data_IF_096312178007
#
_entry.id   IF_096312178007
#
_cell.length_a   1.000
_cell.length_b   1.000
_cell.length_c   1.000
_cell.angle_alpha   90.00
_cell.angle_beta   90.00
_cell.angle_gamma   90.00
#
_symmetry.space_group_name_H-M   'P 1'
#
loop_
_entity.id
_entity.type
_entity.pdbx_description
1 polymer ?
#
# COMPACT_ATOMS: atom_id res chain seq x y z
N UNK A 1 19.29 29.22 -12.36
CA UNK A 1 19.48 27.35 -11.54
C UNK A 1 18.18 26.62 -12.33
N UNK A 2 18.10 25.75 -12.90
CA UNK A 2 16.59 25.06 -12.78
C UNK A 2 15.77 24.74 -11.65
N UNK A 3 14.74 24.91 -11.49
CA UNK A 3 13.98 25.21 -10.37
C UNK A 3 14.01 23.43 -10.07
N UNK A 4 14.53 23.14 -9.25
CA UNK A 4 14.32 21.34 -8.78
C UNK A 4 13.34 21.59 -8.40
N UNK A 5 12.59 20.57 -9.06
CA UNK A 5 11.01 20.16 -8.68
C UNK A 5 10.87 19.85 -7.41
N UNK A 6 10.12 20.90 -6.79
CA UNK A 6 9.57 20.53 -5.25
C UNK A 6 8.89 18.68 -4.82
N UNK A 7 9.37 18.69 -3.71
CA UNK A 7 8.42 16.92 -2.92
C UNK A 7 7.05 17.21 -3.20
N UNK A 8 6.42 16.56 -3.81
CA UNK A 8 4.95 16.63 -3.73
C UNK A 8 4.50 15.88 -2.80
N UNK A 9 4.10 16.08 -1.40
CA UNK A 9 3.39 15.53 -0.12
C UNK A 9 2.03 15.18 -0.04
N UNK A 10 1.71 14.05 -0.48
CA UNK A 10 -0.11 13.73 0.01
C UNK A 10 -0.23 13.77 1.39
N UNK A 11 -0.83 14.71 1.68
CA UNK A 11 -1.41 14.72 3.47
C UNK A 11 -3.06 14.41 3.35
N UNK A 12 -3.67 13.21 3.96
CA UNK A 12 -5.04 12.58 4.18
C UNK A 12 -5.59 14.27 4.90
N UNK A 13 -7.04 14.80 4.79
CA UNK A 13 -7.52 15.07 5.39
C UNK A 13 -8.86 14.90 5.11
N UNK A 14 -9.94 14.94 6.03
CA UNK A 14 -11.29 15.49 6.48
C UNK A 14 -11.72 16.82 6.25
N UNK A 15 -13.00 17.58 5.78
CA UNK A 15 -12.79 18.74 5.62
C UNK A 15 -13.44 19.19 6.96
N UNK A 16 -14.54 18.35 7.80
CA UNK A 16 -15.10 18.63 9.18
C UNK A 16 -14.35 17.98 10.15
N UNK A 17 -13.41 17.42 10.35
CA UNK A 17 -12.60 17.13 11.51
C UNK A 17 -12.11 17.85 12.57
N UNK A 18 -13.05 18.35 13.25
CA UNK A 18 -12.18 19.72 14.23
C UNK A 18 -11.10 19.37 14.91
N UNK A 19 -10.65 17.84 15.58
CA UNK A 19 -9.52 17.79 15.79
C UNK A 19 -8.42 17.73 15.12
N UNK A 20 -8.45 17.59 13.52
CA UNK A 20 -7.63 17.92 12.53
C UNK A 20 -6.95 18.97 12.02
N UNK A 21 -5.67 19.58 12.15
CA UNK A 21 -5.44 21.22 11.88
C UNK A 21 -4.66 20.59 11.02
N UNK A 22 -5.28 20.83 9.22
CA UNK A 22 -4.39 20.28 8.39
C UNK A 22 -3.06 21.45 8.15
N UNK A 23 -3.30 22.72 8.26
CA UNK A 23 -2.16 23.61 8.52
C UNK A 23 -0.98 22.99 9.12
N UNK A 24 -1.23 22.95 10.58
CA UNK A 24 0.00 21.89 11.43
C UNK A 24 0.85 21.01 10.57
N UNK A 25 0.29 19.76 10.02
CA UNK A 25 1.06 18.93 9.59
C UNK A 25 1.94 19.69 7.99
N UNK A 26 1.28 20.67 7.11
CA UNK A 26 1.43 20.92 5.55
C UNK A 26 2.71 22.09 6.14
N UNK A 27 2.72 22.68 7.78
CA UNK A 27 3.85 23.69 7.35
C UNK A 27 5.13 22.65 8.34
N UNK A 28 4.87 21.76 9.23
CA UNK A 28 6.05 20.88 8.92
C UNK A 28 6.29 20.29 7.41
N UNK A 29 6.19 19.74 6.44
CA UNK A 29 5.96 19.63 5.48
C UNK A 29 7.12 20.53 4.77
N UNK A 30 6.17 21.89 4.98
CA UNK A 30 7.00 23.15 4.22
C UNK A 30 8.62 23.25 5.01
N UNK A 31 8.35 23.32 6.25
CA UNK A 31 9.53 23.27 6.97
C UNK A 31 10.82 22.42 6.62
N UNK A 32 10.76 21.34 6.27
CA UNK A 32 11.23 20.35 5.80
C UNK A 32 11.47 20.30 4.15
N UNK A 33 11.22 21.41 3.49
CA UNK A 33 11.37 21.57 2.35
C UNK A 33 10.38 20.62 1.08
N UNK A 34 9.15 20.32 1.72
CA UNK A 34 8.39 19.74 0.70
C UNK A 34 7.36 20.94 0.10
N UNK A 35 6.46 20.36 -0.67
CA UNK A 35 4.84 20.75 -1.05
C UNK A 35 4.07 19.63 -0.53
N UNK A 36 3.11 20.19 0.62
CA UNK A 36 2.18 19.58 0.90
C UNK A 36 0.85 19.71 0.06
N UNK A 37 0.16 18.69 -0.48
CA UNK A 37 -1.15 18.89 -1.10
C UNK A 37 -2.26 17.83 -0.04
N UNK A 38 -3.10 18.40 0.30
CA UNK A 38 -4.37 18.37 0.65
C UNK A 38 -5.16 16.96 -0.17
N UNK A 39 -5.48 15.41 0.66
CA UNK A 39 -5.88 14.53 -0.19
C UNK A 39 -7.23 14.50 0.22
N UNK A 40 -8.49 14.77 0.16
CA UNK A 40 -9.74 14.34 0.36
C UNK A 40 -10.17 13.10 0.07
N UNK A 41 -9.37 11.69 1.19
CA UNK A 41 -9.83 10.57 1.34
C UNK A 41 -10.85 10.24 0.81
N UNK A 42 -12.04 10.59 0.73
CA UNK A 42 -13.04 10.69 0.26
C UNK A 42 -13.15 10.51 -1.47
N UNK A 43 -12.06 10.72 -2.05
CA UNK A 43 -11.75 10.74 -3.39
C UNK A 43 -11.29 8.94 -3.64
N UNK A 44 -10.26 8.34 -3.00
CA UNK A 44 -9.65 7.33 -2.85
C UNK A 44 -10.69 6.01 -2.65
N UNK A 45 -10.30 5.02 -3.64
CA UNK A 45 -10.88 3.53 -3.02
C UNK A 45 -9.66 2.31 -3.29
N UNK A 46 -10.03 1.43 -2.67
CA UNK A 46 -9.36 0.30 -3.03
C UNK A 46 -9.05 -0.26 -4.35
N UNK A 47 -7.85 -0.28 -4.46
CA UNK A 47 -7.64 -0.19 -5.99
C UNK A 47 -6.58 0.68 -6.72
N UNK A 48 -7.50 1.73 -6.21
CA UNK A 48 -6.38 2.81 -7.16
C UNK A 48 -5.52 2.97 -7.22
N UNK A 49 -4.71 3.73 -8.34
CA UNK A 49 -3.35 4.33 -8.10
C UNK A 49 -2.68 4.77 -7.13
N UNK A 50 -1.76 5.03 -6.32
CA UNK A 50 -1.07 5.93 -5.70
C UNK A 50 -1.25 7.42 -6.33
N UNK A 51 -1.68 8.35 -5.70
CA UNK A 51 -1.72 9.55 -6.30
C UNK A 51 -0.10 10.15 -6.81
N UNK A 52 0.13 10.55 -7.71
CA UNK A 52 1.86 10.96 -8.04
C UNK A 52 2.12 11.71 -7.22
N UNK A 53 2.74 11.35 -6.12
CA UNK A 53 3.25 12.11 -4.99
C UNK A 53 4.07 11.28 -4.58
N UNK A 54 5.13 12.42 -4.19
CA UNK A 54 6.57 11.57 -3.20
C UNK A 54 6.79 10.94 -1.70
N UNK A 55 5.53 11.29 -1.36
CA UNK A 55 5.32 10.46 0.08
C UNK A 55 4.33 11.03 0.21
N UNK A 56 3.43 9.83 1.36
CA UNK A 56 2.21 10.20 2.26
C UNK A 56 2.64 10.18 3.57
N UNK A 57 2.09 11.14 3.84
CA UNK A 57 1.22 11.31 5.18
C UNK A 57 0.27 11.28 5.54
N UNK A 58 -0.28 10.25 6.87
CA UNK A 58 -1.44 9.93 7.17
C UNK A 58 -1.76 11.17 9.12
N UNK A 59 -3.14 11.38 9.07
CA UNK A 59 -2.98 12.41 9.83
C UNK A 59 -3.22 11.84 11.22
N UNK A 60 -3.78 12.36 12.18
CA UNK A 60 -4.71 11.81 13.19
C UNK A 60 -5.99 12.27 13.59
N UNK A 61 -6.62 11.85 14.02
CA UNK A 61 -8.31 11.93 13.50
C UNK A 61 -9.31 11.11 14.35
N UNK A 62 -10.50 10.80 14.28
CA UNK A 62 -11.39 9.95 14.55
C UNK A 62 -10.67 8.56 14.71
N UNK A 63 -11.85 7.55 15.55
CA UNK A 63 -11.70 6.50 15.90
C UNK A 63 -11.81 5.81 14.62
N UNK A 64 -11.25 4.60 14.42
CA UNK A 64 -11.04 3.51 13.36
C UNK A 64 -12.08 2.59 13.75
N UNK A 65 -13.01 2.43 12.83
CA UNK A 65 -14.25 1.36 12.84
C UNK A 65 -13.76 -0.18 13.14
N UNK A 66 -14.11 -1.15 14.41
CA UNK A 66 -13.22 -1.91 14.50
C UNK A 66 -13.80 -3.06 13.65
N UNK A 67 -14.61 -2.92 13.04
CA UNK A 67 -15.27 -4.25 12.10
C UNK A 67 -13.43 -4.44 10.58
N UNK A 68 -13.26 -3.28 11.21
CA UNK A 68 -12.27 -2.90 9.81
C UNK A 68 -10.58 -4.06 10.13
N UNK A 69 -11.01 -4.70 11.46
CA UNK A 69 -9.82 -5.65 11.90
C UNK A 69 -10.57 -6.35 12.89
N UNK A 70 -12.16 -7.09 12.32
CA UNK A 70 -12.38 -7.83 12.91
C UNK A 70 -13.33 -8.34 14.34
N UNK A 71 -12.91 -7.07 15.17
CA UNK A 71 -13.60 -6.55 16.36
C UNK A 71 -14.67 -6.37 16.92
N UNK A 72 -15.60 -6.45 17.73
CA UNK A 72 -17.30 -5.92 17.35
C UNK A 72 -16.45 -4.01 18.72
N UNK A 73 -17.58 -3.27 18.57
CA UNK A 73 -17.32 -1.71 19.28
C UNK A 73 -16.94 -1.94 20.60
N UNK A 74 -16.05 -1.71 21.20
CA UNK A 74 -15.96 -1.45 23.02
C UNK A 74 -17.18 -0.03 22.76
N UNK A 75 -17.70 -0.05 24.30
CA UNK A 75 -18.77 0.98 24.79
C UNK A 75 -18.35 2.06 24.88
N UNK A 76 -17.33 2.51 25.23
CA UNK A 76 -16.35 3.78 25.03
C UNK A 76 -15.99 4.45 23.62
N UNK A 77 -16.17 3.62 22.78
CA UNK A 77 -15.54 4.13 21.24
C UNK A 77 -15.86 5.65 20.89
N UNK A 78 -15.22 6.03 20.25
CA UNK A 78 -15.03 7.25 19.84
C UNK A 78 -16.15 7.77 18.68
N UNK A 79 -16.24 9.09 18.01
CA UNK A 79 -16.37 8.90 16.85
C UNK A 79 -15.70 8.32 15.41
N UNK A 80 -16.25 7.86 14.99
CA UNK A 80 -16.44 7.16 13.39
C UNK A 80 -16.28 7.80 12.00
N UNK A 81 -15.52 7.37 11.41
CA UNK A 81 -16.13 7.72 9.82
C UNK A 81 -15.34 6.41 9.13
N UNK A 82 -16.42 5.12 8.74
CA UNK A 82 -16.01 4.61 7.77
C UNK A 82 -15.31 4.64 6.61
N UNK A 83 -15.73 5.75 5.49
CA UNK A 83 -15.32 5.66 4.50
C UNK A 83 -14.00 6.62 4.36
N UNK A 84 -13.83 7.32 5.11
CA UNK A 84 -12.15 7.79 5.89
C UNK A 84 -11.08 6.17 6.31
N UNK A 85 -11.66 5.47 7.30
CA UNK A 85 -11.15 4.34 7.60
C UNK A 85 -10.92 3.49 6.44
N UNK A 86 -11.97 2.93 5.49
CA UNK A 86 -11.75 2.33 3.95
C UNK A 86 -10.72 2.75 3.22
N UNK A 87 -10.89 4.10 2.85
CA UNK A 87 -10.03 5.15 2.13
C UNK A 87 -8.32 4.79 2.74
N UNK A 88 -8.13 5.51 4.26
CA UNK A 88 -7.10 5.63 4.32
C UNK A 88 -6.04 4.03 4.47
N UNK A 89 -6.92 2.89 4.84
CA UNK A 89 -6.13 1.05 5.08
C UNK A 89 -6.03 1.42 3.52
N UNK A 90 -6.73 1.39 2.45
CA UNK A 90 -6.27 1.06 1.22
C UNK A 90 -5.39 1.91 0.58
N UNK A 91 -4.95 3.39 0.91
CA UNK A 91 -3.73 4.21 0.44
C UNK A 91 -2.84 3.48 1.04
N UNK A 92 -2.78 3.19 2.30
CA UNK A 92 -1.63 2.80 3.30
C UNK A 92 -1.31 1.23 2.88
N UNK A 93 -2.00 0.67 2.46
CA UNK A 93 -1.52 -0.69 1.63
C UNK A 93 -0.89 -0.40 0.38
N UNK A 94 -1.44 0.50 -0.35
CA UNK A 94 -1.21 1.07 -1.82
C UNK A 94 0.57 1.89 -1.65
N UNK A 95 0.59 2.69 -0.60
CA UNK A 95 2.16 2.55 -0.58
C UNK A 95 2.34 2.47 0.16
N UNK A 96 2.47 1.40 1.09
CA UNK A 96 3.69 0.03 1.23
C UNK A 96 3.74 -0.93 0.29
N UNK A 97 2.80 -1.43 -0.58
CA UNK A 97 2.63 -1.88 -1.77
C UNK A 97 4.19 -1.71 -2.34
N UNK A 98 4.16 -0.60 -2.73
CA UNK A 98 5.20 0.39 -3.78
C UNK A 98 6.40 0.95 -2.97
N UNK A 99 6.68 0.83 -2.14
CA UNK A 99 7.69 1.35 -1.43
C UNK A 99 7.41 3.05 -1.45
N UNK A 100 6.35 3.48 -1.18
CA UNK A 100 6.47 4.63 -1.27
C UNK A 100 6.48 5.40 0.09
N UNK A 101 7.39 6.22 0.55
CA UNK A 101 7.72 6.78 2.21
C UNK A 101 6.61 6.82 2.45
N UNK A 102 6.06 6.78 3.71
CA UNK A 102 4.86 7.05 4.83
C UNK A 102 5.12 7.37 6.29
N UNK A 103 4.89 8.35 6.49
CA UNK A 103 4.71 9.16 7.70
C UNK A 103 3.48 8.96 8.61
N UNK A 104 2.94 8.31 9.29
CA UNK A 104 1.94 8.10 9.98
C UNK A 104 1.64 8.38 10.93
N UNK A 105 0.47 9.73 11.73
CA UNK A 105 0.55 9.94 12.98
C UNK A 105 -0.61 9.91 13.47
N UNK A 106 -0.63 9.25 14.69
CA UNK A 106 -1.67 9.42 15.88
C UNK A 106 -2.74 8.55 15.39
N UNK A 107 -3.62 8.48 14.81
CA UNK A 107 -4.52 7.77 14.02
C UNK A 107 -4.19 7.47 12.92
N UNK A 108 -3.24 7.69 12.38
CA UNK A 108 -2.16 7.24 11.11
C UNK A 108 -2.30 6.25 11.30
N UNK A 109 -1.02 6.07 12.44
CA UNK A 109 0.06 4.65 13.20
C UNK A 109 -1.05 3.72 13.04
N UNK A 110 -2.28 4.21 13.67
CA UNK A 110 -3.15 2.82 13.91
C UNK A 110 -3.72 2.00 12.84
N UNK A 111 -4.55 3.31 11.71
CA UNK A 111 -4.21 3.25 10.56
C UNK A 111 -3.22 2.25 9.49
N UNK A 112 -2.14 2.73 10.12
CA UNK A 112 -1.03 1.18 9.15
C UNK A 112 -0.98 0.08 10.00
N UNK A 113 -1.00 0.43 11.05
CA UNK A 113 -1.21 -0.90 11.64
C UNK A 113 -1.89 -2.14 11.51
N UNK A 114 -3.40 -1.24 11.22
CA UNK A 114 -5.11 -2.35 10.73
C UNK A 114 -4.75 -2.84 9.12
N UNK A 115 -3.86 -1.57 8.74
CA UNK A 115 -3.67 -1.96 7.25
C UNK A 115 -2.78 -3.16 6.58
N UNK A 116 -2.02 -3.13 8.09
CA UNK A 116 -0.61 -4.77 7.88
C UNK A 116 -1.47 -5.69 8.31
N UNK A 117 -2.34 -5.48 9.11
CA UNK A 117 -3.48 -6.50 9.25
C UNK A 117 -3.27 -7.13 11.20
N UNK A 118 -2.94 -5.23 11.74
CA UNK A 118 -2.79 -5.60 12.98
C UNK A 118 -4.48 -5.30 13.73
N UNK A 119 -4.54 -4.74 15.32
CA UNK A 119 -5.47 -5.10 15.57
C UNK A 119 -5.14 -3.42 16.40
N UNK A 120 -6.60 -2.98 17.20
CA UNK A 120 -6.31 -2.13 18.47
C UNK A 120 -7.05 -2.03 19.81
N UNK A 121 -5.97 -2.39 20.52
CA UNK A 121 -6.52 -1.76 21.56
C UNK A 121 -7.45 -0.84 21.79
N UNK A 122 -9.04 -0.87 22.26
CA UNK A 122 -9.74 0.42 21.64
C UNK A 122 -9.96 1.66 23.01
N UNK A 123 -9.83 1.35 24.06
CA UNK A 123 -9.64 1.65 24.67
C UNK A 123 -9.04 2.07 26.26
N UNK A 124 -8.06 2.83 26.27
CA UNK A 124 -7.42 2.86 27.54
C UNK A 124 -7.95 3.55 28.50
N UNK A 125 -8.11 2.81 29.77
CA UNK A 125 -8.66 3.02 31.12
C UNK A 125 -8.50 4.42 32.04
N UNK A 126 -6.79 4.30 32.13
CA UNK A 126 -5.98 5.44 32.18
C UNK A 126 -6.27 6.62 31.40
N UNK A 127 -6.69 8.07 31.84
CA UNK A 127 -6.60 9.07 30.75
C UNK A 127 -5.11 9.67 30.97
N UNK A 128 -4.62 9.55 32.28
CA UNK A 128 -3.27 10.31 32.32
C UNK A 128 -2.02 9.47 31.85
N UNK A 129 -1.12 9.14 31.70
CA UNK A 129 -0.74 10.81 30.59
C UNK A 129 -1.22 10.39 29.88
N UNK A 130 -2.09 9.53 28.79
CA UNK A 130 -2.21 9.34 27.40
C UNK A 130 -3.32 10.56 26.75
N UNK A 131 -4.24 11.17 27.10
CA UNK A 131 -5.48 11.91 27.01
C UNK A 131 -5.07 12.97 27.18
N UNK A 132 -5.89 14.35 25.91
CA UNK A 132 -5.44 16.04 26.25
C UNK A 132 -6.42 15.68 27.75
N UNK A 133 -6.35 17.14 28.20
CA UNK A 133 -6.90 17.91 29.43
C UNK A 133 -7.75 19.56 28.73
N UNK A 134 -8.59 19.48 29.77
CA UNK A 134 -8.91 21.21 29.69
C UNK A 134 -7.90 21.87 30.08
N UNK A 135 -7.37 23.22 29.68
CA UNK A 135 -6.00 24.04 30.49
C UNK A 135 -6.83 24.65 31.49
N UNK A 136 -5.56 25.58 31.93
CA UNK A 136 -6.22 26.35 33.22
C UNK A 136 -6.70 27.26 33.05
N UNK A 137 -7.29 28.03 31.84
CA UNK A 137 -7.91 29.06 31.23
C UNK A 137 -9.87 28.35 30.60
N UNK A 138 -9.72 27.87 31.00
CA UNK A 138 -10.96 26.29 30.64
C UNK A 138 -11.28 26.45 29.37
N UNK A 139 -10.67 27.28 28.04
CA UNK A 139 -10.88 27.04 26.85
C UNK A 139 -9.93 26.29 26.04
N UNK A 140 -8.45 26.45 25.86
CA UNK A 140 -7.11 25.56 25.88
C UNK A 140 -7.55 24.46 26.01
N UNK A 141 -6.89 23.19 25.37
CA UNK A 141 -7.02 21.89 25.35
C UNK A 141 -5.21 21.55 25.26
N UNK A 142 -4.78 21.19 26.74
CA UNK A 142 -3.39 20.42 26.79
C UNK A 142 -3.49 19.35 26.48
N UNK A 143 -2.30 19.17 25.92
CA UNK A 143 -1.69 17.42 25.94
C UNK A 143 -1.06 16.75 27.03
N UNK A 144 -1.69 15.66 26.92
CA UNK A 144 -0.93 15.16 27.84
C UNK A 144 0.66 14.73 27.55
N UNK A 145 1.52 13.95 28.44
CA UNK A 145 2.84 14.17 28.23
C UNK A 145 3.71 13.21 29.04
N UNK A 146 4.36 12.21 28.28
CA UNK A 146 5.08 11.06 28.73
C UNK A 146 6.26 10.73 27.85
N UNK A 147 7.17 9.66 28.94
CA UNK A 147 8.32 9.45 28.03
C UNK A 147 8.45 8.41 27.29
N UNK A 148 8.78 8.10 25.60
CA UNK A 148 8.97 6.76 25.01
C UNK A 148 9.95 6.31 24.91
N UNK A 149 10.62 5.13 25.47
CA UNK A 149 11.47 4.25 24.80
C UNK A 149 11.81 4.04 23.80
N UNK A 150 12.89 4.46 23.23
CA UNK A 150 13.33 4.18 21.78
C UNK A 150 14.16 2.77 21.59
N UNK A 151 13.72 1.90 20.64
CA UNK A 151 14.09 0.29 20.57
C UNK A 151 15.20 0.43 19.29
N UNK A 152 16.70 0.41 20.17
CA UNK A 152 17.81 0.48 19.35
C UNK A 152 17.38 -0.71 18.15
N UNK A 153 18.58 0.20 16.98
CA UNK A 153 18.48 -0.16 15.50
C UNK A 153 17.33 -0.21 14.59
N UNK A 154 16.66 0.33 15.04
CA UNK A 154 15.47 1.05 14.41
C UNK A 154 15.35 2.02 13.79
N UNK A 155 14.55 2.47 12.46
CA UNK A 155 14.64 3.68 11.83
C UNK A 155 14.10 4.67 13.09
N UNK A 156 13.61 4.73 13.61
CA UNK A 156 13.20 5.94 14.52
C UNK A 156 14.73 5.60 15.44
N UNK A 157 15.14 5.35 15.92
CA UNK A 157 16.64 4.99 16.76
C UNK A 157 17.31 5.82 16.01
N UNK A 158 17.30 5.80 14.69
CA UNK A 158 18.63 6.19 13.50
C UNK A 158 18.17 7.48 13.40
N UNK A 159 16.98 8.35 13.37
CA UNK A 159 16.49 9.57 13.16
C UNK A 159 16.55 10.81 14.06
N UNK A 160 16.34 10.28 15.15
CA UNK A 160 16.50 10.64 16.73
C UNK A 160 17.39 10.42 17.31
N UNK A 161 18.37 9.70 17.15
CA UNK A 161 19.81 9.35 17.80
C UNK A 161 19.41 9.44 19.70
N UNK A 162 17.91 8.65 20.26
CA UNK A 162 18.09 9.17 21.70
C UNK A 162 17.26 7.80 21.98
N UNK A 163 17.91 7.37 23.16
CA UNK A 163 17.09 6.72 23.75
C UNK A 163 16.13 6.78 24.53
N UNK A 164 15.49 7.82 25.02
CA UNK A 164 13.97 8.45 25.70
C UNK A 164 13.88 9.54 24.92
N UNK A 165 12.30 10.13 24.30
CA UNK A 165 11.48 11.03 23.87
C UNK A 165 10.86 11.33 24.98
N UNK A 166 10.51 12.85 24.67
CA UNK A 166 9.82 12.96 25.83
C UNK A 166 8.65 13.74 24.65
N UNK A 167 7.45 13.54 24.74
CA UNK A 167 6.48 13.13 23.67
C UNK A 167 4.60 13.65 24.38
N UNK A 168 3.93 14.85 23.55
CA UNK A 168 2.61 14.94 23.18
C UNK A 168 1.96 13.39 23.56
N UNK A 169 0.43 13.42 23.90
CA UNK A 169 -0.26 12.58 24.18
C UNK A 169 -1.64 12.84 24.04
N UNK A 170 -2.44 12.48 22.94
CA UNK A 170 -3.71 13.05 22.70
C UNK A 170 -4.89 11.89 22.55
N UNK A 171 -4.51 10.58 22.92
CA UNK A 171 -4.96 9.55 22.17
C UNK A 171 -5.79 8.53 23.22
N UNK A 172 -6.48 7.26 22.91
CA UNK A 172 -7.29 6.45 24.00
C UNK A 172 -7.01 5.06 23.00
N UNK A 173 -7.35 4.90 22.07
CA UNK A 173 -7.00 3.68 21.47
C UNK A 173 -5.68 4.24 21.34
N UNK A 174 -5.08 2.41 21.65
CA UNK A 174 -3.75 2.15 21.04
C UNK A 174 -3.21 1.12 20.60
N UNK A 175 -2.07 0.92 19.93
CA UNK A 175 -1.60 -0.45 19.06
C UNK A 175 -0.81 -1.15 20.67
N UNK A 176 -0.86 -2.43 20.86
CA UNK A 176 0.10 -2.68 21.96
C UNK A 176 1.02 -4.06 21.28
N UNK A 177 1.87 -4.98 21.92
CA UNK A 177 2.29 -5.64 21.16
C UNK A 177 1.85 -6.88 20.91
N UNK A 178 0.62 -7.37 21.67
CA UNK A 178 -0.11 -8.14 20.95
C UNK A 178 -1.02 -8.05 19.83
N UNK A 179 -1.24 -6.84 19.72
CA UNK A 179 -1.80 -6.31 18.69
C UNK A 179 -1.31 -5.73 17.58
N UNK A 180 -0.11 -5.63 17.28
CA UNK A 180 1.17 -5.25 16.65
C UNK A 180 0.76 -5.62 15.36
N UNK A 181 0.79 -5.55 14.02
CA UNK A 181 0.33 -6.15 13.02
C UNK A 181 1.60 -7.07 12.45
N UNK A 182 1.84 -8.52 11.43
CA UNK A 182 2.92 -8.83 11.32
C UNK A 182 3.79 -8.01 10.65
N UNK A 183 5.12 -8.40 10.59
CA UNK A 183 5.83 -7.21 9.50
C UNK A 183 6.11 -6.37 9.84
N UNK A 184 5.33 -5.31 11.11
CA UNK A 184 6.13 -4.18 11.84
C UNK A 184 6.70 -4.54 12.89
N UNK A 185 7.35 -3.65 13.14
CA UNK A 185 8.34 -3.63 14.28
C UNK A 185 7.72 -2.37 15.58
N UNK A 186 7.75 -2.81 16.83
CA UNK A 186 7.48 -1.62 17.81
C UNK A 186 9.00 -0.66 17.81
N UNK A 187 8.85 0.28 17.52
CA UNK A 187 10.05 1.33 17.46
C UNK A 187 10.22 2.10 19.09
N UNK A 188 8.64 2.40 19.05
CA UNK A 188 8.86 3.20 20.65
C UNK A 188 7.87 2.68 21.29
N UNK A 189 7.74 2.58 22.58
CA UNK A 189 7.34 2.31 23.48
C UNK A 189 7.18 3.41 25.06
N UNK A 190 5.88 3.21 25.98
CA UNK A 190 5.73 3.69 27.00
C UNK A 190 5.10 2.82 27.84
N UNK A 191 5.26 2.74 29.30
CA UNK A 191 4.36 1.77 30.15
C UNK A 191 4.20 3.40 31.06
N UNK A 192 4.36 4.74 31.17
CA UNK A 192 3.62 5.25 31.73
C UNK A 192 2.16 5.51 31.56
N UNK A 193 1.39 5.48 32.86
CA UNK A 193 -0.39 5.33 32.43
C UNK A 193 -0.49 3.80 33.09
N UNK A 194 0.75 2.64 33.48
CA UNK A 194 0.35 1.43 34.20
C UNK A 194 0.32 0.76 33.03
N UNK A 195 0.02 0.84 31.87
CA UNK A 195 -0.61 0.08 30.69
C UNK A 195 0.77 0.26 29.32
N UNK A 196 1.53 -1.09 29.25
CA UNK A 196 2.28 -0.85 27.85
C UNK A 196 1.53 -0.51 26.99
N UNK A 197 2.37 0.76 26.13
CA UNK A 197 2.01 1.02 24.97
C UNK A 197 2.73 0.86 23.77
N UNK A 198 2.58 0.88 22.45
CA UNK A 198 3.49 0.93 21.08
C UNK A 198 3.08 2.52 21.31
N UNK A 199 4.23 3.27 21.27
CA UNK A 199 4.09 4.60 20.74
C UNK A 199 4.82 5.04 19.16
N UNK A 200 5.45 3.93 18.84
CA UNK A 200 5.85 3.83 17.19
C UNK A 200 5.81 2.54 16.56
N UNK A 201 5.63 2.50 15.92
CA UNK A 201 5.41 0.98 14.89
C UNK A 201 6.64 1.65 13.12
N UNK A 202 7.32 0.76 13.23
CA UNK A 202 8.28 1.04 11.50
C UNK A 202 7.74 -0.60 10.49
N UNK A 203 7.98 -0.02 9.73
CA UNK A 203 8.33 -1.35 8.24
C UNK A 203 9.50 -1.29 7.72
N UNK A 204 10.66 -2.55 8.39
CA UNK A 204 11.59 -2.45 8.20
C UNK A 204 12.41 -3.04 7.43
N UNK A 205 11.52 -3.45 6.31
CA UNK A 205 11.78 -3.56 4.58
C UNK A 205 11.87 -2.43 4.08
N UNK A 206 10.92 -1.18 4.63
CA UNK A 206 10.83 -0.38 3.66
C UNK A 206 12.02 0.93 3.69
N UNK A 207 12.17 1.54 2.63
CA UNK A 207 12.96 2.81 3.41
C UNK A 207 12.88 3.84 3.82
N UNK A 208 11.60 4.23 3.80
CA UNK A 208 11.32 4.92 5.28
C UNK A 208 9.16 4.65 5.32
N UNK A 209 8.96 3.81 6.35
CA UNK A 209 7.49 3.65 6.58
C UNK A 209 7.76 3.70 8.29
N UNK A 210 7.57 5.02 8.85
CA UNK A 210 7.50 4.92 10.35
C UNK A 210 5.83 5.78 11.10
N UNK A 211 5.77 5.17 11.57
CA UNK A 211 4.06 5.57 12.18
C UNK A 211 4.07 5.91 14.12
N UNK A 212 4.04 6.97 14.50
CA UNK A 212 4.34 7.28 15.52
C UNK A 212 2.77 7.85 16.35
N UNK A 213 2.09 7.29 17.37
CA UNK A 213 0.94 7.54 18.10
C UNK A 213 0.98 8.82 18.77
N UNK A 214 1.85 10.23 19.13
CA UNK A 214 2.52 11.18 19.14
C UNK A 214 2.16 12.40 18.53
N UNK A 215 1.47 13.85 18.40
CA UNK A 215 1.56 14.71 17.57
C UNK A 215 2.94 15.47 17.25
N UNK A 216 3.63 14.96 16.28
CA UNK A 216 5.23 15.60 16.03
C UNK A 216 4.65 16.94 15.54
N UNK A 217 3.73 16.68 14.71
CA UNK A 217 3.40 18.32 13.74
C UNK A 217 3.07 19.52 14.38
N UNK A 218 2.51 19.07 15.53
CA UNK A 218 1.84 20.48 17.06
C UNK A 218 3.10 21.17 17.37
N UNK A 219 2.83 22.43 16.76
CA UNK A 219 3.55 23.78 17.83
C UNK A 219 4.26 23.50 19.29
N UNK A 220 3.48 22.80 19.81
CA UNK A 220 4.30 23.00 21.58
C UNK A 220 5.35 21.62 21.31
N UNK A 221 5.64 20.80 20.31
CA UNK A 221 6.48 20.39 20.00
C UNK A 221 7.68 20.67 19.01
N UNK A 222 6.96 21.27 17.90
CA UNK A 222 7.85 21.71 17.26
C UNK A 222 8.65 23.10 17.31
N UNK A 223 7.79 23.74 18.30
CA UNK A 223 8.31 25.12 18.75
C UNK A 223 9.56 25.09 20.21
N UNK A 224 9.75 23.79 20.84
CA UNK A 224 10.53 23.96 21.76
C UNK A 224 11.70 23.05 21.33
N UNK A 225 13.25 23.26 21.25
CA UNK A 225 14.41 22.52 20.72
C UNK A 225 14.49 21.76 20.97
N UNK A 226 14.23 21.06 22.42
CA UNK A 226 15.19 19.84 22.81
C UNK A 226 13.59 18.90 22.25
N UNK A 227 12.58 18.98 21.88
CA UNK A 227 11.69 18.06 21.29
C UNK A 227 12.28 17.78 19.60
N UNK A 228 12.81 18.69 19.52
CA UNK A 228 12.77 18.41 18.01
C UNK A 228 13.58 17.03 17.33
N UNK A 229 14.21 16.11 17.97
CA UNK A 229 14.06 14.66 17.95
C UNK A 229 12.93 14.58 17.60
N UNK A 230 12.08 14.64 18.14
CA UNK A 230 10.87 13.77 18.34
C UNK A 230 9.60 14.78 17.63
N UNK A 231 10.05 15.47 16.84
CA UNK A 231 9.36 16.06 15.86
C UNK A 231 10.13 16.29 14.48
N UNK A 232 10.37 18.07 14.58
CA UNK A 232 10.69 18.36 12.93
C UNK A 232 11.83 17.46 12.26
N UNK A 233 12.90 16.63 12.91
CA UNK A 233 13.97 15.19 12.39
C UNK A 233 12.96 14.26 11.63
N UNK A 234 11.47 14.01 12.73
CA UNK A 234 11.14 12.39 11.46
C UNK A 234 10.57 13.35 10.46
N UNK A 235 10.16 14.61 10.19
CA UNK A 235 9.89 15.45 8.60
C UNK A 235 10.32 15.01 7.24
N UNK A 236 11.96 16.08 8.67
CA UNK A 236 13.44 15.75 7.79
C UNK A 236 13.78 14.53 6.93
N UNK A 237 13.76 13.49 8.05
CA UNK A 237 14.14 12.30 7.74
C UNK A 237 12.79 11.69 6.58
N UNK A 238 12.03 11.66 6.93
CA UNK A 238 10.70 11.68 5.62
C UNK A 238 10.57 12.40 4.22
N UNK A 239 11.19 13.38 4.42
CA UNK A 239 11.55 14.34 2.97
C UNK A 239 12.75 13.75 2.66
N UNK A 240 13.76 13.54 3.22
CA UNK A 240 14.71 12.99 2.70
C UNK A 240 14.78 11.31 2.46
N UNK A 241 13.78 10.84 2.65
CA UNK A 241 13.73 9.41 1.98
C UNK A 241 12.57 9.61 0.76
N UNK A 242 11.53 10.60 0.63
CA UNK A 242 11.10 10.75 -0.57
C UNK A 242 11.59 11.35 -1.67
N UNK A 243 13.04 12.38 -1.53
CA UNK A 243 14.04 12.99 -1.96
C UNK A 243 14.87 11.37 -3.04
N UNK A 244 15.05 10.38 -1.90
CA UNK A 244 15.72 9.15 -2.30
C UNK A 244 15.00 8.39 -3.24
N UNK A 245 14.17 8.26 -3.20
CA UNK A 245 12.70 7.88 -4.08
C UNK A 245 12.25 8.83 -5.68
N UNK A 246 12.24 10.38 -5.58
CA UNK A 246 11.93 10.93 -6.86
C UNK A 246 12.96 10.65 -8.12
N UNK A 247 14.63 10.07 -7.57
CA UNK A 247 15.16 9.44 -8.66
C UNK A 247 14.66 8.44 -9.13
N UNK A 248 13.49 7.80 -9.59
CA UNK A 248 12.53 6.86 -10.30
C UNK A 248 10.92 7.63 -10.70
N UNK A 249 10.44 8.00 -11.93
CA UNK A 249 9.33 8.81 -12.04
C UNK A 249 7.98 7.70 -11.87
N UNK A 250 7.19 7.86 -11.45
CA UNK A 250 5.65 7.19 -11.54
C UNK A 250 5.61 5.82 -11.55
N UNK A 251 5.52 5.36 -9.39
CA UNK A 251 5.94 4.02 -8.83
C UNK A 251 5.18 3.23 -9.24
N UNK A 252 5.42 2.29 -10.26
CA UNK A 252 4.71 1.40 -10.54
C UNK A 252 3.20 0.60 -11.18
N UNK A 253 2.80 -0.45 -11.36
CA UNK A 253 1.39 -0.68 -11.06
C UNK A 253 1.24 -2.35 -11.31
N UNK A 254 -0.15 -2.84 -11.28
CA UNK A 254 -0.06 -4.27 -10.44
C UNK A 254 -0.52 -4.58 -12.08
N UNK A 255 -0.14 -5.85 -12.37
CA UNK A 255 -0.51 -6.47 -14.11
C UNK A 255 -0.53 -7.49 -13.46
N UNK A 256 -1.80 -8.25 -13.89
CA UNK A 256 -2.08 -9.38 -13.76
C UNK A 256 -2.19 -10.30 -15.26
N UNK A 257 -0.88 -10.95 -15.01
CA UNK A 257 -0.45 -11.87 -16.18
C UNK A 257 -1.17 -13.10 -16.10
N UNK A 258 -1.34 -13.90 -17.54
CA UNK A 258 -1.66 -15.17 -17.93
C UNK A 258 -1.52 -15.55 -18.72
N UNK A 259 -1.51 -17.02 -19.46
CA UNK A 259 -0.59 -16.94 -20.76
C UNK A 259 0.94 -16.92 -20.11
N UNK A 260 1.69 -17.04 -21.29
CA UNK A 260 2.68 -16.26 -21.59
C UNK A 260 3.43 -15.45 -20.01
N UNK A 261 2.62 -14.53 -20.02
CA UNK A 261 3.31 -13.95 -19.41
C UNK A 261 2.93 -14.28 -17.79
N UNK A 262 2.66 -15.33 -17.23
CA UNK A 262 2.99 -16.19 -15.92
C UNK A 262 4.76 -16.95 -16.05
N UNK A 263 5.20 -16.98 -16.93
CA UNK A 263 6.49 -17.40 -16.94
C UNK A 263 7.10 -16.10 -16.83
N UNK A 264 8.25 -16.22 -15.64
CA UNK A 264 8.85 -15.35 -14.94
C UNK A 264 10.30 -15.14 -15.81
N UNK A 265 11.00 -15.73 -16.45
CA UNK A 265 11.83 -15.56 -17.42
C UNK A 265 11.22 -14.70 -18.22
N UNK A 266 10.36 -14.87 -19.08
CA UNK A 266 9.45 -14.20 -20.53
C UNK A 266 9.36 -12.89 -20.05
N UNK A 267 8.63 -12.45 -18.71
CA UNK A 267 8.05 -11.50 -18.10
C UNK A 267 9.16 -10.48 -17.94
N UNK A 268 10.74 -11.23 -17.05
CA UNK A 268 11.45 -10.41 -17.40
C UNK A 268 12.61 -9.57 -18.64
N UNK A 269 12.04 -10.46 -19.53
CA UNK A 269 12.15 -9.83 -21.13
C UNK A 269 11.93 -8.85 -21.49
N UNK A 270 10.70 -8.10 -21.50
CA UNK A 270 9.41 -7.66 -21.33
C UNK A 270 9.74 -6.43 -20.27
N UNK A 271 9.61 -6.98 -18.77
CA UNK A 271 9.74 -6.23 -17.94
C UNK A 271 10.89 -6.26 -16.92
N UNK A 272 12.15 -6.11 -17.20
CA UNK A 272 13.49 -6.73 -16.35
C UNK A 272 12.81 -6.53 -14.29
N UNK A 273 12.19 -5.85 -14.45
CA UNK A 273 11.94 -4.92 -13.04
C UNK A 273 10.68 -5.10 -12.27
N UNK A 274 10.24 -6.17 -13.39
CA UNK A 274 8.65 -6.90 -12.77
C UNK A 274 8.94 -7.93 -11.55
N UNK A 275 8.26 -7.17 -10.55
CA UNK A 275 8.16 -8.14 -9.26
C UNK A 275 7.08 -9.01 -9.29
N UNK A 276 7.52 -10.04 -9.22
CA UNK A 276 6.21 -11.21 -8.61
C UNK A 276 5.53 -11.09 -7.14
N UNK A 277 4.32 -10.78 -7.04
CA UNK A 277 3.31 -10.78 -6.19
C UNK A 277 2.97 -11.96 -5.54
N UNK A 278 2.31 -12.66 -6.42
CA UNK A 278 2.12 -14.07 -6.06
C UNK A 278 0.66 -14.82 -7.08
N UNK A 279 0.40 -16.12 -6.92
CA UNK A 279 -1.25 -16.27 -7.72
C UNK A 279 -1.91 -15.27 -7.09
N UNK A 280 -3.10 -15.21 -8.48
CA UNK A 280 -4.58 -14.89 -8.52
C UNK A 280 -5.65 -15.08 -9.03
N UNK A 281 -6.61 -14.94 -9.00
CA UNK A 281 -7.82 -15.67 -9.35
C UNK A 281 -8.96 -14.38 -10.36
N UNK A 282 -8.98 -14.57 -11.54
CA UNK A 282 -10.17 -13.93 -12.15
C UNK A 282 -11.14 -14.57 -12.25
N UNK A 283 -12.07 -13.80 -11.22
CA UNK A 283 -13.54 -14.96 -11.45
C UNK A 283 -14.57 -13.72 -12.77
N UNK A 284 -15.63 -15.10 -13.51
CA UNK A 284 -16.48 -14.95 -14.46
C UNK A 284 -15.98 -14.77 -15.53
N UNK A 285 -14.30 -15.15 -15.88
CA UNK A 285 -13.67 -15.66 -17.03
C UNK A 285 -12.94 -16.57 -17.26
N UNK A 286 -13.02 -17.58 -18.55
CA UNK A 286 -12.26 -18.20 -19.07
C UNK A 286 -11.48 -17.96 -20.05
N UNK A 287 -10.10 -18.99 -19.66
CA UNK A 287 -9.16 -19.25 -20.38
C UNK A 287 -9.30 -19.56 -21.49
N UNK A 288 -8.67 -18.81 -22.96
CA UNK A 288 -9.55 -19.08 -24.04
C UNK A 288 -8.12 -18.72 -25.32
N UNK A 289 -8.03 -19.18 -26.58
CA UNK A 289 -7.15 -19.32 -27.15
C UNK A 289 -7.39 -18.31 -28.58
N UNK A 290 -7.48 -17.69 -28.29
CA UNK A 290 -8.23 -16.42 -29.88
C UNK A 290 -7.59 -15.87 -30.61
N UNK A 291 -6.16 -15.46 -30.79
CA UNK A 291 -5.43 -14.89 -32.00
C UNK A 291 -3.91 -16.30 -32.11
N UNK A 292 -4.10 -16.61 -33.15
CA UNK A 292 -2.94 -17.14 -33.57
C UNK A 292 -1.55 -16.44 -33.88
N UNK A 293 -0.66 -16.83 -32.94
CA UNK A 293 0.97 -16.40 -32.97
C UNK A 293 1.67 -17.36 -34.56
N UNK A 294 1.69 -16.78 -35.79
CA UNK A 294 2.51 -17.67 -36.66
C UNK A 294 3.62 -17.44 -36.80
N UNK A 295 4.67 -16.88 -35.47
CA UNK A 295 6.13 -16.58 -35.85
C UNK A 295 6.45 -17.50 -34.77
N UNK A 296 6.11 -17.27 -33.29
CA UNK A 296 6.92 -17.35 -32.08
C UNK A 296 6.20 -18.56 -32.02
N UNK A 297 4.95 -18.66 -31.80
CA UNK A 297 4.49 -19.96 -30.89
C UNK A 297 3.61 -20.60 -32.00
N UNK A 298 3.21 -20.76 -33.13
CA UNK A 298 2.80 -21.50 -34.61
C UNK A 298 1.49 -22.14 -33.90
N UNK A 299 0.75 -21.76 -33.07
CA UNK A 299 -0.73 -21.90 -32.75
C UNK A 299 -1.25 -20.83 -32.30
N UNK A 300 -2.63 -21.20 -31.14
CA UNK A 300 -3.37 -20.17 -30.68
C UNK A 300 -2.71 -19.84 -29.24
N UNK A 301 -2.69 -18.81 -29.04
CA UNK A 301 -2.14 -17.70 -27.60
C UNK A 301 -3.03 -17.56 -26.85
N UNK A 302 -3.02 -17.75 -25.49
CA UNK A 302 -3.86 -17.31 -24.44
C UNK A 302 -4.74 -15.56 -24.65
N UNK A 303 -6.31 -15.96 -24.38
CA UNK A 303 -6.89 -14.99 -24.01
C UNK A 303 -7.52 -15.18 -23.09
N UNK A 304 -8.38 -13.96 -22.51
CA UNK A 304 -9.57 -13.85 -21.28
C UNK A 304 -10.97 -13.68 -22.18
N UNK A 305 -11.68 -14.51 -22.23
CA UNK A 305 -12.89 -14.31 -22.18
C UNK A 305 -14.06 -14.20 -21.22
N UNK A 306 -15.10 -13.33 -21.27
CA UNK A 306 -16.50 -13.56 -20.24
C UNK A 306 -16.91 -14.57 -20.35
N UNK A 307 -16.86 -15.24 -19.16
CA UNK A 307 -17.81 -16.71 -18.83
C UNK A 307 -18.29 -17.02 -17.31
N UNK A 308 -19.59 -16.48 -17.22
CA UNK A 308 -20.11 -16.57 -15.98
C UNK A 308 -19.87 -17.32 -14.99
N UNK A 309 -19.27 -18.01 -13.74
CA UNK A 309 -19.32 -19.01 -13.08
C UNK A 309 -18.08 -19.68 -13.29
N UNK A 310 -16.78 -19.44 -14.27
CA UNK A 310 -15.71 -19.82 -15.04
C UNK A 310 -14.63 -18.56 -13.65
N UNK A 311 -13.67 -19.18 -13.54
CA UNK A 311 -12.24 -18.80 -13.31
C UNK A 311 -10.96 -18.47 -13.88
N UNK A 312 -10.07 -17.44 -14.30
CA UNK A 312 -8.79 -17.27 -14.85
C UNK A 312 -7.60 -17.69 -13.27
N UNK A 313 -6.94 -18.43 -13.27
CA UNK A 313 -5.65 -18.47 -12.31
C UNK A 313 -4.84 -17.55 -13.23
N UNK A 314 -4.16 -16.76 -12.85
CA UNK A 314 -2.80 -16.07 -13.14
C UNK A 314 -1.64 -15.49 -12.15
N UNK A 315 -0.73 -14.70 -12.54
CA UNK A 315 -0.22 -14.33 -12.07
C UNK A 315 -0.36 -12.59 -11.67
N UNK A 316 0.48 -12.08 -10.49
CA UNK A 316 -0.01 -10.82 -9.99
C UNK A 316 1.38 -9.97 -10.04
N UNK A 317 2.00 -9.25 -10.61
CA UNK A 317 3.02 -8.54 -10.71
C UNK A 317 3.08 -7.23 -10.21
N UNK A 318 4.13 -6.66 -10.11
CA UNK A 318 4.55 -5.16 -9.71
C UNK A 318 4.97 -4.76 -10.52
N UNK A 319 4.88 -4.01 -11.37
CA UNK A 319 5.40 -3.44 -12.94
C UNK A 319 5.59 -2.08 -13.08
N UNK A 320 7.31 -1.53 -12.62
CA UNK A 320 7.45 -0.47 -12.86
C UNK A 320 6.69 0.69 -13.97
N UNK A 321 6.20 1.97 -14.04
CA UNK A 321 5.11 2.41 -14.69
C UNK A 321 6.18 2.78 -16.00
N UNK A 322 7.35 3.12 -16.23
CA UNK A 322 8.26 3.11 -17.30
C UNK A 322 7.98 1.88 -17.62
N UNK A 323 8.25 0.90 -17.44
CA UNK A 323 7.89 -0.74 -18.25
C UNK A 323 6.56 -0.84 -18.83
N UNK A 324 5.93 0.39 -18.97
CA UNK A 324 4.62 0.34 -19.11
C UNK A 324 4.33 0.12 -20.53
N UNK A 325 5.25 0.68 -21.14
CA UNK A 325 5.48 1.23 -22.93
C UNK A 325 6.14 -0.34 -23.48
N UNK A 326 7.10 -0.59 -22.73
CA UNK A 326 7.35 -2.23 -23.26
C UNK A 326 6.76 -2.99 -22.69
N UNK A 327 5.95 -2.70 -22.06
CA UNK A 327 4.68 -4.18 -21.98
C UNK A 327 3.66 -3.81 -22.99
N UNK A 328 3.52 -2.54 -23.22
CA UNK A 328 2.21 -2.40 -24.89
C UNK A 328 2.61 -2.74 -25.69
N UNK A 329 4.18 -2.65 -26.03
CA UNK A 329 4.96 -3.39 -27.59
C UNK A 329 4.84 -4.82 -27.55
N UNK A 330 5.32 -5.08 -26.59
CA UNK A 330 5.30 -6.50 -26.25
C UNK A 330 3.68 -7.74 -26.57
N UNK A 331 3.09 -6.79 -26.26
CA UNK A 331 1.28 -7.39 -26.18
C UNK A 331 1.10 -6.71 -27.34
N UNK A 332 1.43 -6.09 -27.98
CA UNK A 332 1.27 -5.72 -29.69
C UNK A 332 -0.07 -4.87 -29.97
N UNK A 333 -0.14 -3.78 -28.93
CA UNK A 333 -1.08 -2.89 -28.66
C UNK A 333 -0.89 -1.58 -30.06
N UNK A 334 0.49 -1.30 -30.35
CA UNK A 334 0.64 -0.85 -31.36
C UNK A 334 0.97 -1.34 -32.73
N UNK A 335 0.32 -2.25 -33.11
CA UNK A 335 0.22 -3.57 -34.28
C UNK A 335 -0.98 -2.59 -34.61
N UNK A 336 -0.69 -2.84 -36.60
CA UNK A 336 -1.89 -2.76 -37.15
C UNK A 336 -2.49 -3.92 -37.77
N UNK A 337 -3.70 -4.98 -37.30
CA UNK A 337 -4.66 -4.47 -36.56
C UNK A 337 -3.61 -4.28 -35.13
N UNK A 338 -4.02 -3.87 -33.98
CA UNK A 338 -3.66 -4.27 -32.49
C UNK A 338 -4.18 -5.60 -32.13
N UNK A 339 -3.27 -6.30 -31.56
CA UNK A 339 -3.24 -7.86 -30.99
C UNK A 339 -3.72 -7.98 -29.84
N UNK A 340 -3.91 -7.32 -28.83
CA UNK A 340 -4.53 -6.75 -27.75
C UNK A 340 -4.95 -5.67 -27.41
N UNK A 341 -5.73 -5.48 -26.30
CA UNK A 341 -6.19 -4.10 -25.75
C UNK A 341 -6.32 -3.93 -24.33
N UNK A 342 -5.34 -3.09 -23.66
CA UNK A 342 -5.36 -2.92 -22.46
C UNK A 342 -6.90 -3.01 -21.28
N UNK A 343 -7.10 -3.54 -20.69
CA UNK A 343 -8.57 -4.02 -19.80
C UNK A 343 -8.12 -3.69 -17.92
N UNK A 344 -9.05 -3.00 -17.04
CA UNK A 344 -8.85 -3.26 -16.08
C UNK A 344 -9.78 -4.52 -15.85
N UNK A 345 -9.30 -5.59 -14.43
CA UNK A 345 -9.61 -6.56 -14.14
C UNK A 345 -9.33 -6.27 -12.63
N UNK A 346 -10.32 -6.93 -11.93
CA UNK A 346 -10.29 -7.67 -10.34
C UNK A 346 -10.05 -9.02 -10.24
N UNK A 347 -9.30 -9.19 -9.28
CA UNK A 347 -8.90 -11.07 -9.32
C UNK A 347 -8.60 -10.61 -7.61
N UNK A 348 -9.04 -12.01 -7.27
CA UNK A 348 -8.89 -12.39 -5.88
C UNK A 348 -7.28 -13.09 -5.45
N UNK A 349 -6.81 -12.48 -4.74
CA UNK A 349 -5.57 -13.44 -4.23
C UNK A 349 -6.14 -14.88 -3.76
N UNK A 350 -5.24 -15.72 -3.34
CA UNK A 350 -5.68 -16.89 -2.15
C UNK A 350 -5.73 -16.28 -0.88
N UNK A 351 -5.13 -14.95 -0.23
CA UNK A 351 -5.87 -14.70 0.75
C UNK A 351 -7.21 -13.82 1.04
N UNK A 352 -7.75 -13.50 -0.17
CA UNK A 352 -8.91 -13.33 -0.30
C UNK A 352 -9.19 -11.92 -1.02
N UNK A 353 -7.98 -11.44 -0.91
CA UNK A 353 -8.16 -10.06 -1.42
C UNK A 353 -8.62 -9.45 -2.63
N UNK A 354 -9.56 -8.71 -2.81
CA UNK A 354 -9.75 -8.48 -4.55
C UNK A 354 -8.75 -7.30 -4.96
N UNK A 355 -8.41 -7.23 -5.47
CA UNK A 355 -7.42 -6.51 -6.61
C UNK A 355 -7.73 -6.19 -7.87
N UNK A 356 -7.95 -4.83 -7.63
CA UNK A 356 -7.73 -3.93 -9.42
C UNK A 356 -6.81 -4.05 -9.59
N UNK A 357 -6.42 -4.58 -10.79
CA UNK A 357 -5.02 -4.16 -11.64
C UNK A 357 -5.48 -4.28 -13.55
N UNK A 358 -4.55 -3.83 -13.83
CA UNK A 358 -4.34 -3.80 -15.77
C UNK A 358 -4.19 -5.53 -16.19
N UNK A 359 -4.88 -5.70 -17.01
CA UNK A 359 -4.72 -6.99 -17.75
C UNK A 359 -5.04 -6.67 -19.31
N UNK A 360 -4.86 -7.50 -20.18
CA UNK A 360 -4.62 -7.24 -21.87
C UNK A 360 -5.69 -8.54 -22.22
N UNK A 361 -6.70 -7.96 -22.83
CA UNK A 361 -7.33 -9.39 -24.00
C UNK A 361 -7.35 -8.87 -25.63
N UNK A 362 -7.59 -10.00 -26.04
CA UNK A 362 -7.36 -9.79 -27.31
C UNK A 362 -8.44 -9.25 -27.93
N UNK A 363 -7.85 -8.07 -29.02
CA UNK A 363 -8.46 -7.04 -29.30
C UNK A 363 -10.01 -7.60 -29.97
N UNK A 364 -9.65 -8.55 -31.36
CA UNK A 364 -10.84 -9.12 -31.91
C UNK A 364 -9.95 -10.15 -31.83
N UNK A 365 -11.17 -11.32 -31.28
CA UNK A 365 -10.98 -12.69 -31.07
C UNK A 365 -11.61 -13.69 -31.83
N UNK A 366 -10.40 -14.40 -32.51
CA UNK A 366 -11.11 -15.53 -33.59
C UNK A 366 -10.93 -16.85 -32.90
N UNK A 367 -12.67 -17.65 -32.02
CA UNK A 367 -12.57 -18.63 -32.06
C UNK A 367 -11.99 -20.16 -32.20
N UNK A 368 -11.89 -19.80 -34.14
CA UNK A 368 -11.89 -21.07 -34.75
C UNK A 368 -10.02 -21.15 -34.69
N UNK A 369 -9.10 -20.11 -34.07
CA UNK A 369 -7.74 -20.34 -34.09
C UNK A 369 -7.08 -21.80 -33.43
N UNK A 370 -6.04 -22.50 -33.83
CA UNK A 370 -6.09 -23.54 -33.98
C UNK A 370 -5.66 -24.00 -32.23
N UNK A 371 -5.37 -25.16 -31.44
CA UNK A 371 -5.31 -25.04 -30.11
C UNK A 371 -3.86 -24.45 -30.23
N UNK A 372 -3.16 -24.01 -28.76
CA UNK A 372 -2.36 -23.81 -28.54
C UNK A 372 -0.59 -24.85 -29.21
N UNK A 373 0.40 -24.81 -29.51
CA UNK A 373 1.41 -25.32 -29.14
C UNK A 373 2.09 -25.93 -28.54
N UNK A 374 2.47 -27.07 -28.37
CA UNK A 374 3.74 -27.45 -27.81
C UNK A 374 4.11 -27.27 -26.95
N UNK A 375 5.25 -26.59 -27.00
CA UNK A 375 5.92 -24.90 -26.74
C UNK A 375 5.10 -23.98 -25.91
N UNK A 376 4.20 -23.42 -26.20
CA UNK A 376 3.20 -22.41 -25.84
C UNK A 376 2.60 -22.83 -24.47
N UNK A 377 2.01 -24.36 -24.49
CA UNK A 377 1.18 -25.13 -23.57
C UNK A 377 2.35 -25.34 -22.12
N UNK A 378 3.64 -26.20 -22.77
CA UNK A 378 4.77 -26.13 -21.71
C UNK A 378 5.25 -25.00 -20.98
N UNK A 379 5.13 -23.92 -21.74
CA UNK A 379 5.59 -22.49 -21.11
C UNK A 379 4.47 -22.08 -20.12
N UNK A 380 3.50 -22.31 -20.26
CA UNK A 380 2.13 -21.68 -19.69
C UNK A 380 2.22 -23.16 -18.24
N UNK A 381 2.58 -24.26 -18.58
CA UNK A 381 2.34 -25.04 -17.55
C UNK A 381 3.28 -25.02 -16.71
N UNK A 382 4.86 -24.51 -17.05
CA UNK A 382 6.41 -23.90 -16.37
C UNK A 382 5.61 -22.52 -15.04
N UNK A 383 5.23 -21.60 -15.62
CA UNK A 383 4.56 -20.32 -15.16
C UNK A 383 3.92 -20.85 -14.08
N UNK A 384 2.58 -21.52 -14.46
CA UNK A 384 1.61 -22.21 -13.59
C UNK A 384 2.07 -22.97 -12.43
N UNK A 385 2.91 -23.31 -12.14
CA UNK A 385 3.95 -24.14 -11.34
C UNK A 385 4.72 -23.70 -10.58
N UNK A 386 5.66 -22.46 -11.41
CA UNK A 386 6.20 -22.04 -10.72
C UNK A 386 5.50 -20.89 -9.52
N UNK A 387 4.48 -19.87 -10.38
CA UNK A 387 3.69 -19.03 -9.35
C UNK A 387 3.21 -19.31 -8.50
N UNK A 388 2.60 -21.28 -8.27
CA UNK A 388 1.85 -21.58 -7.02
C UNK A 388 0.61 -21.67 -7.24
N UNK A 389 0.02 -21.92 -8.72
CA UNK A 389 -1.53 -22.03 -8.99
C UNK A 389 -1.97 -22.81 -8.06
N UNK A 390 -3.39 -22.75 -7.87
CA UNK A 390 -3.91 -23.85 -7.20
C UNK A 390 -4.14 -25.25 -8.41
N UNK A 391 -3.59 -26.34 -7.37
CA UNK A 391 -3.37 -27.82 -8.22
C UNK A 391 -4.80 -28.40 -9.35
N UNK A 392 -6.22 -27.85 -8.65
CA UNK A 392 -6.86 -27.91 -9.73
C UNK A 392 -7.04 -27.39 -11.25
N UNK A 393 -6.50 -26.04 -10.68
CA UNK A 393 -6.32 -25.21 -12.08
C UNK A 393 -4.87 -25.57 -13.11
N UNK A 394 -3.80 -26.50 -12.16
CA UNK A 394 -2.40 -26.75 -13.18
C UNK A 394 -3.14 -28.36 -13.73
N UNK A 395 -4.19 -28.90 -13.50
CA UNK A 395 -4.71 -29.98 -14.06
C UNK A 395 -5.45 -29.46 -15.46
N UNK A 396 -6.35 -28.94 -14.74
CA UNK A 396 -7.00 -28.23 -15.75
C UNK A 396 -6.39 -27.73 -17.45
N UNK A 397 -5.39 -26.59 -16.79
CA UNK A 397 -4.31 -26.35 -17.79
C UNK A 397 -3.55 -27.73 -18.83
N UNK A 398 -3.21 -28.77 -17.79
CA UNK A 398 -2.80 -29.83 -18.60
C UNK A 398 -3.37 -30.62 -19.48
N UNK A 399 -4.79 -30.52 -18.92
CA UNK A 399 -5.85 -30.97 -19.91
C UNK A 399 -6.17 -30.65 -21.29
N UNK A 400 -5.26 -29.43 -21.62
CA UNK A 400 -5.55 -28.80 -22.68
C UNK A 400 -4.75 -29.23 -23.85
N UNK A 401 -5.68 -29.24 -25.35
CA UNK A 401 -4.87 -30.07 -26.20
C UNK A 401 -4.00 -29.24 -27.11
N UNK A 402 -2.94 -29.39 -27.25
CA UNK A 402 -2.10 -29.13 -28.09
C UNK A 402 -2.19 -28.70 -29.43
N UNK A 403 -1.29 -28.41 -30.18
CA UNK A 403 -1.64 -28.88 -31.74
C UNK A 403 0.03 -30.02 -32.39
N UNK A 404 0.69 -30.42 -30.92
CA UNK A 404 1.92 -31.12 -31.31
C UNK A 404 3.21 -29.91 -31.88
N UNK A 405 2.88 -28.59 -32.40
CA UNK A 405 4.24 -28.15 -32.99
C UNK A 405 5.18 -27.85 -31.67
N UNK A 406 6.78 -27.27 -31.70
CA UNK A 406 7.44 -27.17 -31.04
C UNK A 406 8.32 -25.68 -31.25
#
# INVERSE_FOLDING_TARGET
>A
MPNAARLRILITRLDDDSGERWQDYADRVRAAGGDPFPFDVAEYRTGDVFPPHDGLVLTGGADIDPARYGEPPHERLGALVPARDDAEIALARTALAIGRPLLAICRGMQVMNVASGGSLHQHLDEREPHRSRRGADGVSIDSGWHGVEVTSGTLLSRITKAVRLRVNSRHHQAVTRARLAPGLVASGLTSEGGFEVVEAIEAPHHRFALGVQWHPERAEMAATPALAAGSGALFEAFLGACAASTATPDSAFLYFGYGSSMDADRMRQTAPRARLIGPACLPDHVLAFSIESKHTWHGGVADILPAPGDEVWGALWLVPAEESHALDEHEGLFREPPAYRRMIVEVTTPSGDRVRCRSYQVAAPDLRTPPPSKAFKDTLLRGARTIGLPPHYVARLAAIEDNGRT
#
